data_IF_457169602279
#
_entry.id   IF_457169602279
#
_cell.length_a   1.000
_cell.length_b   1.000
_cell.length_c   1.000
_cell.angle_alpha   90.00
_cell.angle_beta   90.00
_cell.angle_gamma   90.00
#
_symmetry.space_group_name_H-M   'P 1'
#
loop_
_entity.id
_entity.type
_entity.pdbx_description
1 polymer ?
#
# COMPACT_ATOMS: atom_id res chain seq x y z
N UNK A 1 0.17 3.09 -17.81
CA UNK A 1 1.56 3.69 -18.49
C UNK A 1 2.56 3.85 -17.64
N UNK A 2 3.54 2.74 -17.78
CA UNK A 2 4.86 3.65 -16.61
C UNK A 2 5.86 4.45 -16.91
N UNK A 3 5.24 5.58 -16.70
CA UNK A 3 6.01 6.61 -16.60
C UNK A 3 7.70 7.10 -16.39
N UNK A 4 7.93 6.20 -15.74
CA UNK A 4 9.19 6.39 -14.72
C UNK A 4 10.29 5.69 -16.15
N UNK A 5 10.27 4.89 -17.17
CA UNK A 5 11.37 4.52 -17.87
C UNK A 5 11.41 5.37 -18.94
N UNK A 6 10.18 6.45 -19.25
CA UNK A 6 10.88 7.39 -20.06
C UNK A 6 11.15 8.61 -19.99
N UNK A 7 10.79 9.11 -18.20
CA UNK A 7 11.62 10.21 -17.57
C UNK A 7 12.98 9.88 -17.34
N UNK A 8 13.58 8.54 -17.05
CA UNK A 8 14.80 8.06 -17.40
C UNK A 8 15.25 8.21 -18.72
N UNK A 9 15.02 7.84 -19.59
CA UNK A 9 15.65 8.10 -21.16
C UNK A 9 15.79 9.62 -21.14
N UNK A 10 14.54 10.65 -21.06
CA UNK A 10 15.08 11.70 -20.82
C UNK A 10 15.94 12.64 -20.80
N UNK A 11 16.20 12.12 -18.96
CA UNK A 11 17.33 12.50 -17.96
C UNK A 11 18.53 11.84 -18.58
N UNK A 12 18.95 10.76 -18.85
CA UNK A 12 20.21 10.07 -19.70
C UNK A 12 20.14 11.22 -20.89
N UNK A 13 19.28 11.90 -21.97
CA UNK A 13 20.45 12.57 -23.12
C UNK A 13 20.08 14.06 -22.57
N UNK A 14 19.88 14.22 -21.26
CA UNK A 14 19.95 15.64 -20.91
C UNK A 14 21.72 15.92 -20.02
N UNK A 15 21.87 14.65 -19.12
CA UNK A 15 22.94 14.71 -19.02
C UNK A 15 24.05 14.49 -20.04
N UNK A 16 23.64 13.53 -20.90
CA UNK A 16 24.71 13.18 -22.30
C UNK A 16 25.17 14.57 -22.81
N UNK A 17 24.48 15.64 -22.89
CA UNK A 17 24.67 17.05 -23.63
C UNK A 17 25.51 17.75 -22.94
N UNK A 18 25.03 17.56 -20.97
CA UNK A 18 25.47 18.20 -20.31
C UNK A 18 26.95 18.57 -20.33
N UNK A 19 27.77 17.03 -20.40
CA UNK A 19 28.72 16.34 -20.10
C UNK A 19 29.48 17.11 -21.41
N UNK A 20 28.83 17.01 -22.31
CA UNK A 20 29.32 17.51 -23.64
C UNK A 20 29.75 18.95 -23.90
N UNK A 21 28.65 19.80 -23.27
CA UNK A 21 28.99 21.38 -22.69
C UNK A 21 29.98 21.64 -21.95
N UNK A 22 30.24 20.68 -20.85
CA UNK A 22 31.16 20.62 -19.40
C UNK A 22 32.50 20.44 -20.17
N UNK A 23 33.13 19.44 -21.32
CA UNK A 23 34.31 19.50 -21.98
C UNK A 23 34.56 20.55 -22.80
N UNK A 24 33.25 20.94 -23.16
CA UNK A 24 33.20 22.33 -24.53
C UNK A 24 33.47 23.92 -23.28
N UNK A 25 33.03 23.44 -22.46
CA UNK A 25 33.62 24.73 -21.12
C UNK A 25 34.78 25.69 -21.68
N UNK A 26 35.43 24.33 -21.94
CA UNK A 26 37.35 24.76 -21.21
C UNK A 26 37.91 25.63 -22.27
N UNK A 27 36.86 25.74 -23.81
CA UNK A 27 37.32 26.98 -24.83
C UNK A 27 36.45 28.13 -24.50
N UNK A 28 35.13 28.57 -23.86
CA UNK A 28 34.53 29.32 -23.48
C UNK A 28 33.78 29.13 -22.48
N UNK A 29 33.91 29.81 -21.23
CA UNK A 29 33.71 29.66 -19.93
C UNK A 29 31.77 30.20 -20.10
N UNK A 30 31.25 30.80 -21.41
CA UNK A 30 29.80 30.82 -21.45
C UNK A 30 29.19 29.57 -21.65
N UNK A 31 29.79 28.74 -21.65
CA UNK A 31 29.05 26.85 -22.00
C UNK A 31 28.74 26.50 -20.92
N UNK A 32 29.45 27.37 -19.70
CA UNK A 32 29.39 26.63 -18.41
C UNK A 32 27.92 26.82 -17.63
N UNK A 33 27.45 28.19 -18.23
CA UNK A 33 25.71 28.59 -17.62
C UNK A 33 25.20 27.46 -18.46
N UNK A 34 25.33 27.44 -19.45
CA UNK A 34 24.39 26.00 -20.35
C UNK A 34 24.62 24.18 -19.50
N UNK A 35 25.77 24.27 -19.47
CA UNK A 35 26.25 23.09 -18.66
C UNK A 35 25.59 22.65 -17.44
N UNK A 36 25.86 23.65 -16.24
CA UNK A 36 25.39 23.56 -15.18
C UNK A 36 24.06 23.34 -14.77
N UNK A 37 22.50 23.64 -15.71
CA UNK A 37 21.50 23.42 -15.28
C UNK A 37 20.89 22.37 -16.06
N UNK A 38 21.77 21.82 -17.36
CA UNK A 38 21.66 20.61 -18.10
C UNK A 38 21.61 19.70 -17.10
N UNK A 39 23.13 19.27 -16.60
CA UNK A 39 23.28 18.28 -15.49
C UNK A 39 22.16 18.46 -14.29
N UNK A 40 22.24 19.75 -13.62
CA UNK A 40 21.09 19.42 -12.21
C UNK A 40 19.66 19.27 -13.03
N UNK A 41 19.19 19.79 -13.64
CA UNK A 41 18.21 18.95 -14.32
C UNK A 41 17.86 17.19 -14.30
N UNK A 42 18.99 16.85 -15.29
CA UNK A 42 19.35 15.81 -15.27
C UNK A 42 19.63 14.60 -14.54
N UNK A 43 20.31 15.18 -13.56
CA UNK A 43 20.36 14.95 -12.02
C UNK A 43 19.27 14.67 -10.72
N UNK A 44 18.42 16.08 -11.46
CA UNK A 44 17.05 16.06 -10.30
C UNK A 44 16.52 14.92 -10.79
N UNK A 45 16.12 14.88 -12.08
CA UNK A 45 15.22 14.08 -12.64
C UNK A 45 15.02 12.44 -11.95
N UNK A 46 16.52 12.35 -11.93
CA UNK A 46 17.18 10.60 -11.80
C UNK A 46 16.81 10.71 -10.20
N UNK A 47 17.10 11.33 -9.68
CA UNK A 47 16.78 11.34 -8.05
C UNK A 47 15.19 11.11 -7.54
N UNK A 48 14.36 12.03 -8.47
CA UNK A 48 12.79 12.45 -8.13
C UNK A 48 12.39 10.52 -8.56
N UNK A 49 12.88 10.16 -9.78
CA UNK A 49 12.30 8.96 -10.07
C UNK A 49 12.90 8.05 -9.11
N UNK A 50 14.15 8.12 -8.28
CA UNK A 50 14.43 6.70 -7.29
C UNK A 50 13.40 7.02 -5.99
N UNK A 51 13.10 8.13 -5.66
CA UNK A 51 12.27 7.83 -4.31
C UNK A 51 10.79 6.60 -4.43
N UNK A 52 11.48 6.17 -3.26
CA UNK A 52 10.88 5.04 -2.91
C UNK A 52 9.23 5.12 -2.83
N UNK A 53 7.76 4.16 -3.83
CA UNK A 53 6.52 4.59 -3.66
C UNK A 53 6.38 4.05 -2.39
N UNK A 54 5.20 4.65 -1.83
CA UNK A 54 4.58 4.80 -0.45
C UNK A 54 4.21 3.33 -0.33
N UNK A 55 4.80 1.94 0.25
CA UNK A 55 4.43 0.71 0.64
C UNK A 55 3.09 0.83 1.51
N UNK A 56 1.85 1.04 0.61
CA UNK A 56 0.72 0.89 1.39
C UNK A 56 0.76 -0.87 2.08
N UNK A 57 1.08 -0.89 3.43
CA UNK A 57 0.92 -1.77 4.21
C UNK A 57 -0.64 -2.40 4.23
N UNK A 58 -0.93 -3.46 3.44
CA UNK A 58 -2.06 -4.05 3.90
C UNK A 58 -2.33 -4.99 5.17
N UNK A 59 -2.32 -4.77 6.24
CA UNK A 59 -3.10 -5.25 7.42
C UNK A 59 -4.15 -6.36 7.21
N UNK A 60 -3.47 -7.46 7.39
CA UNK A 60 -4.65 -8.85 7.41
C UNK A 60 -4.55 -9.29 8.73
N UNK A 61 -5.60 -9.08 9.11
CA UNK A 61 -5.62 -9.36 10.58
C UNK A 61 -6.44 -10.32 10.82
N UNK A 62 -5.60 -11.69 10.65
CA UNK A 62 -5.81 -13.11 11.36
C UNK A 62 -6.88 -13.45 12.69
N UNK A 63 -8.07 -12.93 12.69
CA UNK A 63 -8.24 -13.40 13.98
C UNK A 63 -8.50 -15.10 14.26
N UNK A 64 -7.64 -15.52 15.61
CA UNK A 64 -7.77 -16.82 15.94
C UNK A 64 -8.51 -17.06 17.26
N UNK A 65 -9.68 -17.65 17.49
CA UNK A 65 -10.01 -17.73 18.85
C UNK A 65 -9.00 -18.52 20.02
N UNK A 66 -9.06 -17.75 20.82
CA UNK A 66 -7.90 -18.23 22.03
C UNK A 66 -8.42 -19.76 22.71
N UNK A 67 -9.73 -19.82 22.64
CA UNK A 67 -10.65 -20.89 22.77
C UNK A 67 -10.80 -22.13 21.96
N UNK A 68 -11.23 -23.43 22.56
CA UNK A 68 -12.00 -24.00 21.35
C UNK A 68 -13.41 -23.83 21.30
N UNK A 69 -13.51 -23.14 20.25
CA UNK A 69 -14.46 -23.25 19.63
C UNK A 69 -14.99 -24.59 19.24
N UNK A 70 -16.03 -25.40 19.60
CA UNK A 70 -16.55 -26.39 19.77
C UNK A 70 -18.17 -25.37 18.22
N UNK A 71 -17.14 -26.25 17.61
CA UNK A 71 -18.30 -25.19 16.44
C UNK A 71 -19.45 -26.66 16.18
N UNK A 72 -20.06 -26.91 17.07
CA UNK A 72 -21.39 -26.95 17.42
C UNK A 72 -21.91 -25.45 17.09
N UNK A 73 -22.38 -26.14 16.18
CA UNK A 73 -23.83 -25.20 15.21
C UNK A 73 -23.61 -23.95 16.23
N UNK A 74 -23.34 -22.91 16.15
CA UNK A 74 -24.40 -21.19 16.77
C UNK A 74 -25.78 -21.45 16.49
N UNK A 75 -26.62 -21.61 17.17
CA UNK A 75 -28.03 -21.67 17.45
C UNK A 75 -28.52 -21.17 17.56
N UNK A 76 -29.12 -19.87 17.11
CA UNK A 76 -30.18 -19.31 17.57
C UNK A 76 -30.80 -18.98 18.29
N UNK A 77 -30.76 -18.62 19.87
CA UNK A 77 -31.34 -19.09 21.14
C UNK A 77 -33.03 -18.72 20.75
N UNK A 78 -33.21 -18.01 19.59
CA UNK A 78 -34.89 -17.66 19.60
C UNK A 78 -35.43 -18.30 18.37
N UNK A 79 -34.62 -19.04 17.45
CA UNK A 79 -35.19 -19.52 16.46
C UNK A 79 -34.62 -21.12 16.15
N UNK A 80 -33.62 -21.17 16.92
CA UNK A 80 -32.61 -22.80 16.75
C UNK A 80 -32.30 -23.04 15.45
N UNK A 81 -31.92 -21.89 14.16
CA UNK A 81 -31.18 -21.84 13.42
C UNK A 81 -29.97 -21.91 13.33
N UNK A 82 -28.88 -22.84 12.62
CA UNK A 82 -27.91 -22.77 12.51
C UNK A 82 -27.25 -21.38 11.94
N UNK A 83 -26.52 -20.33 12.45
CA UNK A 83 -25.84 -18.73 11.96
C UNK A 83 -24.48 -19.31 11.07
N UNK A 84 -24.36 -18.89 10.17
CA UNK A 84 -23.21 -18.55 9.30
C UNK A 84 -22.32 -18.30 9.91
N UNK A 85 -20.86 -18.46 9.40
CA UNK A 85 -19.60 -18.48 10.09
C UNK A 85 -19.53 -16.43 10.62
N UNK A 86 -18.78 -16.15 11.10
CA UNK A 86 -19.13 -14.22 11.50
C UNK A 86 -18.00 -13.64 10.55
N UNK A 87 -18.37 -12.76 10.23
CA UNK A 87 -17.12 -11.92 9.32
C UNK A 87 -16.26 -10.80 10.05
N UNK A 88 -15.21 -11.29 9.51
CA UNK A 88 -14.13 -11.02 10.48
C UNK A 88 -13.96 -9.22 10.59
N UNK A 89 -14.96 -8.51 9.77
CA UNK A 89 -14.90 -7.00 9.33
C UNK A 89 -15.67 -6.18 10.32
N UNK A 90 -16.84 -6.96 10.67
CA UNK A 90 -17.47 -6.44 11.90
C UNK A 90 -17.65 -6.38 13.57
N UNK A 91 -17.56 -6.35 14.07
CA UNK A 91 -17.66 -6.01 15.63
C UNK A 91 -18.38 -7.00 16.52
N UNK A 92 -17.64 -8.08 16.35
CA UNK A 92 -18.24 -9.79 16.42
C UNK A 92 -19.41 -10.05 17.75
N UNK A 93 -19.45 -8.77 18.61
CA UNK A 93 -20.33 -8.73 20.01
C UNK A 93 -21.58 -9.03 19.36
N UNK A 94 -22.29 -8.54 18.27
CA UNK A 94 -23.61 -8.50 17.38
C UNK A 94 -23.81 -9.50 16.25
N UNK A 95 -24.62 -10.39 16.48
CA UNK A 95 -24.48 -10.86 15.09
C UNK A 95 -26.02 -10.38 15.12
N UNK A 96 -26.65 -10.21 13.76
CA UNK A 96 -27.75 -10.12 13.43
C UNK A 96 -28.10 -11.45 12.93
N UNK A 97 -28.98 -12.38 13.77
CA UNK A 97 -29.30 -13.76 12.95
C UNK A 97 -30.47 -13.54 11.74
N UNK A 98 -30.28 -13.72 10.76
CA UNK A 98 -30.45 -13.80 9.16
C UNK A 98 -32.37 -14.43 9.21
N UNK A 99 -32.22 -14.99 9.62
CA UNK A 99 -33.35 -16.25 10.22
C UNK A 99 -34.55 -15.01 10.97
N UNK A 100 -34.54 -14.66 12.10
CA UNK A 100 -35.18 -13.94 13.04
C UNK A 100 -35.44 -12.68 12.99
N UNK A 101 -33.98 -12.00 12.82
CA UNK A 101 -33.56 -10.44 13.10
C UNK A 101 -33.19 -10.61 14.26
N UNK A 102 -33.13 -11.06 15.47
CA UNK A 102 -32.64 -11.10 16.62
C UNK A 102 -30.55 -10.73 16.52
N UNK A 103 -30.78 -9.61 17.24
CA UNK A 103 -29.58 -9.31 18.09
C UNK A 103 -28.93 -9.97 18.50
N UNK A 104 -27.96 -10.92 18.53
CA UNK A 104 -27.33 -11.44 19.22
C UNK A 104 -25.77 -11.54 19.50
N UNK A 105 -25.25 -11.48 21.22
CA UNK A 105 -24.48 -11.10 21.58
C UNK A 105 -23.69 -12.04 21.79
N UNK A 106 -22.53 -12.63 21.19
CA UNK A 106 -21.46 -13.78 21.84
C UNK A 106 -21.23 -13.76 22.56
N UNK A 107 -21.46 -14.47 23.80
CA UNK A 107 -20.48 -14.52 24.94
C UNK A 107 -19.47 -15.82 24.87
N UNK A 108 -17.88 -15.01 24.80
CA UNK A 108 -17.30 -16.03 24.45
C UNK A 108 -16.81 -16.74 26.58
N UNK A 109 -17.05 -17.92 26.94
CA UNK A 109 -16.87 -18.22 27.73
C UNK A 109 -15.23 -18.11 28.30
N UNK A 110 -14.74 -17.70 29.03
CA UNK A 110 -13.08 -17.52 29.44
C UNK A 110 -12.83 -18.79 29.92
N UNK A 111 -11.17 -18.79 29.36
CA UNK A 111 -10.61 -20.39 29.85
C UNK A 111 -9.50 -19.50 30.49
N UNK A 112 -10.02 -19.61 31.63
CA UNK A 112 -9.38 -19.69 33.31
C UNK A 112 -9.34 -21.19 33.97
#
# INVERSE_FOLDING_TARGET
MNIKPFLILVALVLLGLGVIFLIAAVRNISRLFVAVPLIGLGGGIILYSMKPAPKIYKVTVKWEPGGKILAEELKCPRCGAVLPPPDPSKSMDIIKCPYCGATIKLEEQPIW
#
